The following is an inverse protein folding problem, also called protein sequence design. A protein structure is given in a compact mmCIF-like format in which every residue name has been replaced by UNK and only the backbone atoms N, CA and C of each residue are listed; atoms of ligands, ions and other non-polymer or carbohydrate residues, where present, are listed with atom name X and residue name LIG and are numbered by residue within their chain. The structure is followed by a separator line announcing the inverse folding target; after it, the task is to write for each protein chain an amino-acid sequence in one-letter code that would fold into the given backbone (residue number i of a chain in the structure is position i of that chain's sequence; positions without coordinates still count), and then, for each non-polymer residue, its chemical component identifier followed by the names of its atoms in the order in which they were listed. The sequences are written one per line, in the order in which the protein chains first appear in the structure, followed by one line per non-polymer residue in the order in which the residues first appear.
data_IF_545959001417
#
_entry.id   IF_545959001417
#
_cell.length_a   1.000
_cell.length_b   1.000
_cell.length_c   1.000
_cell.angle_alpha   90.00
_cell.angle_beta   90.00
_cell.angle_gamma   90.00
#
_symmetry.space_group_name_H-M   'P 1'
#
loop_
_entity.id
_entity.type
_entity.pdbx_description
1 polymer ?
#
# COMPACT_ATOMS: atom_id res chain seq x y z
N UNK A 1 29.36 8.81 -14.08
CA UNK A 1 27.87 8.57 -14.73
C UNK A 1 27.50 8.62 -12.85
N UNK A 2 27.24 9.66 -12.19
CA UNK A 2 26.73 10.13 -10.67
C UNK A 2 25.23 10.22 -11.05
N UNK A 3 24.65 8.93 -10.27
CA UNK A 3 22.87 8.98 -9.99
C UNK A 3 22.79 10.51 -9.01
N UNK A 4 22.19 11.25 -9.65
CA UNK A 4 21.63 12.43 -8.99
C UNK A 4 20.38 11.96 -8.07
N UNK A 5 20.95 11.43 -6.78
CA UNK A 5 19.72 11.61 -6.03
C UNK A 5 18.79 13.17 -5.58
N UNK A 6 17.78 13.11 -6.15
CA UNK A 6 17.18 14.35 -6.33
C UNK A 6 16.58 14.43 -4.59
N UNK A 7 16.96 15.60 -4.41
CA UNK A 7 16.65 16.13 -3.00
C UNK A 7 15.13 15.90 -2.40
N UNK A 8 14.52 15.68 -1.28
CA UNK A 8 13.56 15.35 -1.41
C UNK A 8 12.46 14.93 -2.24
N UNK A 9 12.40 13.86 -2.81
CA UNK A 9 11.60 12.83 -3.53
C UNK A 9 10.38 12.42 -2.47
N UNK A 10 9.43 12.61 -2.28
CA UNK A 10 8.07 11.74 -1.89
C UNK A 10 7.42 11.04 -2.78
N UNK A 11 8.41 9.99 -4.06
CA UNK A 11 7.91 8.84 -4.51
C UNK A 11 6.08 8.47 -4.65
N UNK A 12 5.42 8.23 -3.10
CA UNK A 12 4.62 8.07 -3.11
C UNK A 12 3.69 9.30 -3.30
N UNK A 13 3.53 10.25 -2.67
CA UNK A 13 3.08 11.77 -2.81
C UNK A 13 2.97 11.93 -4.70
N UNK A 14 3.92 11.79 -5.59
CA UNK A 14 4.04 12.25 -6.75
C UNK A 14 3.37 10.81 -7.95
N UNK A 15 3.60 9.85 -7.03
CA UNK A 15 2.36 8.48 -7.71
C UNK A 15 0.68 8.87 -7.43
N UNK A 16 0.69 9.46 -6.20
CA UNK A 16 -0.52 9.57 -5.83
C UNK A 16 -1.36 10.81 -6.06
N UNK A 17 -0.43 12.20 -6.74
CA UNK A 17 -0.81 13.42 -6.11
C UNK A 17 -1.82 13.85 -7.55
N UNK A 18 -1.72 13.38 -8.74
CA UNK A 18 -3.05 13.38 -9.76
C UNK A 18 -3.39 12.48 -10.13
N UNK A 19 -3.58 11.18 -9.31
CA UNK A 19 -4.42 9.90 -9.54
C UNK A 19 -5.74 10.53 -9.36
N UNK A 20 -6.66 10.20 -10.34
CA UNK A 20 -8.00 10.37 -9.67
C UNK A 20 -8.61 8.87 -9.58
N UNK A 21 -9.75 8.81 -9.49
CA UNK A 21 -10.65 7.57 -8.85
C UNK A 21 -10.69 6.62 -10.44
N UNK A 22 -10.94 6.89 -11.57
CA UNK A 22 -11.19 6.21 -12.22
C UNK A 22 -10.17 6.08 -12.69
N UNK A 23 -9.35 6.33 -13.44
CA UNK A 23 -7.77 6.15 -13.33
C UNK A 23 -6.92 4.99 -12.34
N UNK A 24 -7.16 5.52 -11.10
CA UNK A 24 -6.53 4.43 -9.86
C UNK A 24 -7.84 2.91 -10.57
N UNK A 25 -9.00 3.06 -10.32
CA UNK A 25 -10.05 1.46 -10.94
C UNK A 25 -9.17 0.98 -12.21
N UNK A 26 -8.94 1.96 -13.23
CA UNK A 26 -8.52 1.26 -14.62
C UNK A 26 -7.16 0.34 -14.09
N UNK A 27 -6.00 1.29 -13.80
CA UNK A 27 -4.89 1.12 -13.35
C UNK A 27 -4.68 -0.57 -12.22
N UNK A 28 -5.53 -0.88 -11.31
CA UNK A 28 -5.68 -1.50 -10.25
C UNK A 28 -6.80 -3.08 -11.01
N UNK A 29 -7.51 -2.81 -11.92
CA UNK A 29 -8.63 -3.43 -12.96
C UNK A 29 -6.79 -4.45 -14.17
N UNK A 30 -6.55 -3.28 -14.64
CA UNK A 30 -5.40 -4.15 -15.47
C UNK A 30 -4.21 -4.74 -14.72
N UNK A 31 -3.91 -4.46 -13.95
CA UNK A 31 -2.37 -4.85 -13.17
C UNK A 31 -3.13 -6.32 -12.56
N UNK A 32 -4.43 -6.25 -11.83
CA UNK A 32 -5.07 -7.31 -11.15
C UNK A 32 -5.26 -8.80 -12.63
N UNK A 33 -5.78 -8.13 -13.74
CA UNK A 33 -5.91 -8.99 -14.63
C UNK A 33 -4.37 -9.22 -14.99
N UNK A 34 -3.31 -8.90 -15.15
CA UNK A 34 -2.36 -9.60 -15.38
C UNK A 34 -1.85 -10.18 -14.33
N UNK A 35 -2.04 -9.89 -13.06
CA UNK A 35 -1.47 -10.93 -11.70
C UNK A 35 -2.18 -12.14 -11.73
N UNK A 36 -3.68 -12.32 -12.66
CA UNK A 36 -4.41 -13.43 -12.67
C UNK A 36 -5.68 -13.20 -11.04
N UNK A 37 -5.15 -12.21 -10.58
CA UNK A 37 -6.38 -11.56 -9.01
C UNK A 37 -7.57 -11.51 -9.21
N UNK A 38 -8.53 -12.21 -8.81
CA UNK A 38 -10.20 -11.24 -8.80
C UNK A 38 -10.27 -10.52 -7.68
N UNK A 39 -10.32 -9.19 -8.14
CA UNK A 39 -11.10 -8.16 -7.32
C UNK A 39 -12.47 -7.81 -7.02
N UNK A 40 -12.93 -8.03 -6.22
CA UNK A 40 -14.41 -7.56 -6.09
C UNK A 40 -14.13 -5.39 -5.44
N UNK A 41 -15.70 -4.93 -5.45
CA UNK A 41 -15.63 -3.40 -5.36
C UNK A 41 -14.85 -3.32 -3.67
N UNK A 42 -14.99 -3.97 -2.73
CA UNK A 42 -14.90 -3.75 -1.57
C UNK A 42 -12.71 -3.79 -1.36
N UNK A 43 -12.28 -4.19 -2.23
CA UNK A 43 -10.71 -4.87 -2.47
C UNK A 43 -10.42 -3.21 -3.37
N UNK A 44 -11.59 -2.11 -4.48
CA UNK A 44 -10.99 -1.55 -4.85
C UNK A 44 -11.41 0.49 -3.56
N UNK A 45 -12.20 -0.18 -2.69
CA UNK A 45 -12.63 0.47 -1.98
C UNK A 45 -11.65 0.72 -0.86
N UNK A 46 -10.61 -0.65 -0.59
CA UNK A 46 -9.39 -0.18 0.58
C UNK A 46 -8.56 0.38 -0.36
N UNK A 47 -8.21 -0.16 -2.03
CA UNK A 47 -7.30 0.58 -2.05
C UNK A 47 -7.21 2.32 -2.27
N UNK A 48 -8.51 2.40 -2.83
CA UNK A 48 -8.73 4.04 -2.87
C UNK A 48 -8.75 4.42 -1.39
N UNK A 49 -9.34 4.34 -0.49
CA UNK A 49 -9.05 5.24 0.84
C UNK A 49 -7.86 5.26 1.29
N UNK A 50 -6.37 4.12 0.75
CA UNK A 50 -5.17 4.40 0.82
C UNK A 50 -4.66 5.65 0.26
N UNK A 51 -5.36 5.10 -0.93
CA UNK A 51 -4.41 6.20 -2.16
C UNK A 51 -5.21 7.69 -1.82
N UNK A 52 -6.17 7.87 -1.14
CA UNK A 52 -6.21 9.47 -0.65
C UNK A 52 -5.85 9.64 0.25
N UNK A 53 -5.68 8.80 1.43
CA UNK A 53 -4.80 9.28 2.45
C UNK A 53 -3.03 9.67 2.47
N UNK A 54 -2.69 9.06 1.01
CA UNK A 54 -1.35 9.61 0.76
C UNK A 54 -1.54 10.59 -0.13
N UNK A 55 -3.01 10.94 -0.79
CA UNK A 55 -2.72 12.37 -1.16
C UNK A 55 -3.36 13.76 0.02
N UNK A 56 -3.21 13.01 1.27
CA UNK A 56 -3.32 14.37 2.47
C UNK A 56 -2.36 14.14 2.91
N UNK A 57 -1.59 12.79 3.40
CA UNK A 57 -0.78 12.68 4.44
C UNK A 57 0.72 12.89 4.13
N UNK A 58 1.17 12.57 2.65
CA UNK A 58 2.20 12.37 2.00
C UNK A 58 2.95 13.56 1.40
N UNK A 59 1.79 14.73 1.39
CA UNK A 59 2.53 15.87 0.79
C UNK A 59 3.38 16.58 0.90
N UNK A 60 3.97 16.60 2.49
CA UNK A 60 5.05 17.38 3.19
C UNK A 60 5.79 16.45 3.75
N UNK A 61 5.47 14.96 3.93
CA UNK A 61 6.25 14.25 4.81
C UNK A 61 6.41 12.62 4.23
N UNK A 62 7.80 11.74 4.26
CA UNK A 62 7.95 10.92 3.53
C UNK A 62 7.02 9.71 4.37
N UNK A 63 6.22 9.16 3.35
CA UNK A 63 5.52 8.06 3.70
C UNK A 63 6.02 6.27 3.22
N UNK A 64 7.14 6.24 3.06
CA UNK A 64 7.50 5.09 2.75
C UNK A 64 7.52 4.16 3.51
N UNK A 65 7.41 4.88 5.01
CA UNK A 65 6.59 3.89 6.31
C UNK A 65 5.45 3.18 5.94
N UNK A 66 5.74 1.96 5.92
CA UNK A 66 4.27 0.90 5.94
C UNK A 66 3.21 0.90 7.13
N UNK A 67 3.83 1.11 8.61
CA UNK A 67 3.42 0.89 9.94
C UNK A 67 2.27 2.13 9.94
N UNK A 68 2.74 3.62 10.14
CA UNK A 68 1.43 4.41 10.19
C UNK A 68 0.06 4.28 8.90
N UNK A 69 0.74 3.78 7.72
CA UNK A 69 -0.46 3.63 7.00
C UNK A 69 -1.55 2.86 7.31
N UNK A 70 -0.84 1.75 7.42
CA UNK A 70 -1.65 0.02 8.11
C UNK A 70 -2.47 0.46 9.58
N UNK A 71 -2.31 1.20 9.94
CA UNK A 71 -3.00 1.40 11.37
C UNK A 71 -3.90 2.63 11.06
N UNK A 72 -3.52 3.35 10.10
CA UNK A 72 -4.72 4.38 9.55
C UNK A 72 -5.83 3.47 9.24
N UNK A 73 -5.45 2.14 7.81
CA UNK A 73 -6.51 1.58 7.34
C UNK A 73 -7.44 0.51 8.66
N UNK A 74 -6.69 0.09 9.26
CA UNK A 74 -7.12 -0.23 10.28
C UNK A 74 -7.98 0.18 11.40
N UNK A 75 -7.44 1.39 11.49
CA UNK A 75 -8.46 2.61 12.11
C UNK A 75 -9.82 2.70 11.40
N UNK A 76 -9.88 3.18 10.12
CA UNK A 76 -10.67 3.39 8.96
C UNK A 76 -11.64 2.49 8.89
N UNK A 77 -11.38 1.11 9.06
CA UNK A 77 -12.08 -0.62 9.30
C UNK A 77 -12.55 -0.53 10.51
N UNK A 78 -12.20 0.04 11.65
CA UNK A 78 -12.38 -0.28 13.03
C UNK A 78 -13.86 -0.64 13.13
N UNK A 79 -14.66 -0.39 12.58
CA UNK A 79 -16.32 -0.86 12.83
C UNK A 79 -16.51 -1.97 12.14
N UNK A 80 -15.70 -2.07 10.90
CA UNK A 80 -15.83 -3.78 10.31
C UNK A 80 -14.91 -4.72 10.79
N UNK A 81 -14.35 -4.44 12.02
CA UNK A 81 -13.03 -5.41 12.41
C UNK A 81 -11.78 -5.24 12.23
N UNK A 82 -11.91 -3.96 11.70
CA UNK A 82 -10.11 -3.50 11.42
C UNK A 82 -9.35 -4.90 10.58
N UNK A 83 -7.87 -4.85 11.57
CA UNK A 83 -7.44 -5.57 10.96
C UNK A 83 -7.58 -7.11 10.32
N UNK A 84 -8.94 -7.65 11.25
CA UNK A 84 -9.45 -8.92 10.79
C UNK A 84 -10.40 -8.58 9.70
N UNK A 85 -10.74 -7.40 9.30
CA UNK A 85 -11.70 -6.99 7.89
C UNK A 85 -10.71 -7.28 6.85
N UNK A 86 -9.68 -6.67 6.91
CA UNK A 86 -8.57 -6.38 6.17
C UNK A 86 -7.67 -7.39 5.61
N UNK A 87 -7.40 -8.43 6.75
CA UNK A 87 -7.04 -9.59 6.65
C UNK A 87 -8.00 -10.96 5.75
N UNK A 88 -9.01 -10.74 5.84
CA UNK A 88 -10.41 -11.89 5.40
C UNK A 88 -10.33 -11.10 4.03
N UNK A 89 -10.16 -9.80 3.88
CA UNK A 89 -10.53 -9.25 2.51
C UNK A 89 -9.50 -9.52 1.39
N UNK A 90 -8.62 -9.78 2.14
CA UNK A 90 -6.95 -9.60 1.34
C UNK A 90 -6.42 -11.42 0.97
N UNK A 91 -7.10 -12.11 2.18
CA UNK A 91 -6.93 -13.89 2.06
C UNK A 91 -7.19 -14.35 0.92
N UNK A 92 -6.34 -14.99 0.21
CA UNK A 92 -6.25 -16.13 -0.88
C UNK A 92 -6.15 -15.22 -1.87
N UNK A 93 -6.42 -14.14 -2.44
CA UNK A 93 -6.20 -13.17 -3.52
C UNK A 93 -4.38 -13.23 -3.91
N UNK A 94 -3.21 -13.62 -3.41
CA UNK A 94 -2.01 -14.02 -3.94
C UNK A 94 -1.89 -15.44 -3.32
N UNK A 95 -0.88 -15.99 -4.04
CA UNK A 95 -0.58 -17.27 -3.77
C UNK A 95 0.83 -17.44 -3.47
N UNK A 96 1.59 -15.99 -3.99
CA UNK A 96 3.29 -15.92 -3.20
C UNK A 96 2.93 -14.74 -2.30
N UNK A 97 1.92 -14.28 -1.76
CA UNK A 97 1.70 -13.70 -0.46
C UNK A 97 1.39 -14.74 0.82
N UNK A 98 1.99 -15.85 1.00
CA UNK A 98 1.46 -16.93 1.75
C UNK A 98 2.13 -16.50 2.94
N UNK A 99 2.49 -15.25 3.60
CA UNK A 99 2.04 -14.47 5.14
C UNK A 99 1.43 -13.25 4.70
N UNK A 100 -0.12 -13.13 4.61
CA UNK A 100 -1.14 -11.98 4.74
C UNK A 100 -0.06 -11.01 6.03
N UNK A 101 0.99 -11.11 6.38
CA UNK A 101 1.44 -10.15 7.16
C UNK A 101 1.17 -8.62 7.28
N UNK A 102 0.83 -7.79 7.46
CA UNK A 102 0.60 -6.23 7.58
C UNK A 102 0.87 -5.60 6.50
N UNK A 103 2.36 -5.83 6.23
CA UNK A 103 3.12 -5.00 5.27
C UNK A 103 2.94 -5.81 4.03
N UNK A 104 2.36 -7.48 3.87
CA UNK A 104 1.94 -8.21 2.34
C UNK A 104 0.57 -7.56 1.96
N UNK A 105 -0.22 -6.65 2.85
CA UNK A 105 -1.39 -6.09 2.03
C UNK A 105 -1.12 -4.57 1.48
N UNK A 106 -0.59 -4.29 2.65
CA UNK A 106 -0.02 -2.85 1.78
C UNK A 106 0.99 -3.06 0.34
N UNK A 107 1.74 -4.15 0.49
CA UNK A 107 2.47 -4.51 -0.78
C UNK A 107 1.81 -4.98 -2.10
N UNK A 108 0.44 -5.68 -1.62
CA UNK A 108 -0.25 -6.01 -2.49
C UNK A 108 -0.99 -5.08 -3.24
N UNK A 109 -1.41 -4.11 -2.32
CA UNK A 109 -2.30 -3.09 -2.67
C UNK A 109 -1.11 -1.89 -3.76
N UNK A 110 0.18 -1.70 -3.32
CA UNK A 110 1.09 -1.04 -3.85
C UNK A 110 1.22 -1.55 -4.99
N UNK A 111 1.16 -3.00 -5.41
CA UNK A 111 1.71 -3.92 -7.23
C UNK A 111 0.24 -3.41 -7.81
N UNK A 112 -0.61 -3.62 -7.25
CA UNK A 112 -2.26 -3.29 -7.41
C UNK A 112 -2.66 -1.69 -8.13
N UNK A 113 -2.01 -0.79 -7.21
CA UNK A 113 -2.03 0.69 -7.63
C UNK A 113 -1.40 1.34 -8.79
N UNK A 114 0.00 0.08 -8.23
CA UNK A 114 1.35 0.75 -9.09
C UNK A 114 1.94 1.80 -8.79
N UNK A 115 1.93 1.58 -7.27
CA UNK A 115 2.51 2.71 -6.50
C UNK A 115 4.03 1.92 -6.44
N UNK A 116 4.79 2.71 -5.90
CA UNK A 116 6.22 2.70 -5.69
C UNK A 116 6.55 1.90 -4.20
N UNK A 117 7.37 0.74 -4.31
CA UNK A 117 7.54 0.05 -2.75
C UNK A 117 8.02 0.75 -1.61
N UNK A 118 6.71 0.68 -0.57
CA UNK A 118 7.11 0.99 1.24
C UNK A 118 8.53 0.37 1.80
N UNK A 119 9.32 0.79 2.30
CA UNK A 119 10.00 0.62 3.21
C UNK A 119 9.63 -0.32 4.22
N UNK A 120 9.74 -1.46 4.27
CA UNK A 120 9.46 -2.31 5.24
C UNK A 120 10.13 -1.89 6.14
N UNK A 121 9.91 -1.44 7.35
CA UNK A 121 10.34 -1.19 8.61
C UNK A 121 11.30 -2.42 8.65
N UNK A 122 12.62 -2.44 7.97
CA UNK A 122 14.16 -3.10 8.48
C UNK A 122 14.50 -2.83 9.47
N UNK A 123 14.10 -3.55 10.50
CA UNK A 123 14.08 -3.58 11.97
C UNK A 123 15.34 -2.88 12.24
N UNK A 124 15.17 -1.38 13.02
CA UNK A 124 15.93 -1.02 13.51
C UNK A 124 16.84 -1.95 15.20
N UNK A 125 17.86 -2.94 14.20
CA UNK A 125 18.68 -3.81 15.27
C UNK A 125 18.05 -4.55 16.28
N UNK A 126 17.00 -5.08 15.88
CA UNK A 126 17.66 -6.75 16.75
C UNK A 126 19.27 -7.28 16.24
N UNK A 127 20.11 -6.93 16.95
CA UNK A 127 21.36 -7.34 16.62
C UNK A 127 21.90 -7.35 17.87
N UNK A 128 21.63 -8.22 18.79
CA UNK A 128 22.07 -8.44 20.18
C UNK A 128 23.34 -9.00 19.63
N UNK A 129 24.84 -8.15 19.67
CA UNK A 129 26.01 -8.98 18.95
C UNK A 129 26.49 -9.20 21.07
N UNK A 130 26.58 -10.92 21.03
CA UNK A 130 26.86 -10.78 22.59
C UNK A 130 28.45 -11.17 22.29
#
# INVERSE_FOLDING_TARGET
MQTQTVDGENPIYQAVAGLHADDLRARVAANAADMGIELNDEHLNVIQVLVNHYQEACQQHDCRAASPHMRYLIGHYAEHGGSSYLYRLFDGLDASAASAQEAGILTLIHRLAGLPDLTHNQDEGFGTIF
#
